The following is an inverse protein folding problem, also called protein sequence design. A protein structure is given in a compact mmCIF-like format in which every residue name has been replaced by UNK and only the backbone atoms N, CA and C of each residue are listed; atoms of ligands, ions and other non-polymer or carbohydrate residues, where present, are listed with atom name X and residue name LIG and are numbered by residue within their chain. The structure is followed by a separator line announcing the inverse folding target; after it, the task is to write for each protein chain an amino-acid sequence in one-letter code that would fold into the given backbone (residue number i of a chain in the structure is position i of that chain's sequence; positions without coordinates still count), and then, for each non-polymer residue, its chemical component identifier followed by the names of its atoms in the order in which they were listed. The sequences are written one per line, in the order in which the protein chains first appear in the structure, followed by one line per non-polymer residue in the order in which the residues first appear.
data_IF_826387686343
#
_entry.id   IF_826387686343
#
_cell.length_a   1.000
_cell.length_b   1.000
_cell.length_c   1.000
_cell.angle_alpha   90.00
_cell.angle_beta   90.00
_cell.angle_gamma   90.00
#
_symmetry.space_group_name_H-M   'P 1'
#
loop_
_entity.id
_entity.type
_entity.pdbx_description
1 polymer ?
#
# COMPACT_ATOMS: atom_id res chain seq x y z
N UNK A 1 29.77 -32.36 -86.12
CA UNK A 1 28.70 -33.26 -85.12
C UNK A 1 27.93 -32.00 -84.95
N UNK A 2 26.46 -32.71 -85.29
CA UNK A 2 25.37 -31.36 -85.19
C UNK A 2 24.55 -31.67 -83.92
N UNK A 3 24.71 -31.51 -82.54
CA UNK A 3 23.78 -31.71 -81.92
C UNK A 3 22.80 -30.15 -82.03
N UNK A 4 21.78 -30.80 -82.63
CA UNK A 4 20.33 -30.50 -82.42
C UNK A 4 19.80 -30.23 -81.04
N UNK A 5 20.08 -30.22 -80.41
CA UNK A 5 19.28 -29.88 -79.06
C UNK A 5 17.59 -29.36 -79.59
N UNK A 6 16.88 -30.53 -79.25
CA UNK A 6 15.39 -30.16 -79.39
C UNK A 6 15.04 -29.72 -78.26
N UNK A 7 14.90 -28.54 -77.95
CA UNK A 7 14.12 -28.04 -76.61
C UNK A 7 12.80 -28.46 -76.26
N UNK A 8 12.83 -29.33 -75.79
CA UNK A 8 11.72 -29.72 -75.23
C UNK A 8 10.86 -29.15 -74.49
N UNK A 9 9.50 -28.77 -74.25
CA UNK A 9 9.16 -28.23 -73.29
C UNK A 9 8.89 -28.75 -71.84
N UNK A 10 8.83 -30.00 -72.10
CA UNK A 10 9.51 -30.57 -70.46
C UNK A 10 10.54 -29.54 -69.82
N UNK A 11 11.83 -30.30 -70.61
CA UNK A 11 13.31 -29.40 -70.49
C UNK A 11 12.91 -27.79 -69.68
N UNK A 12 11.95 -26.86 -70.78
CA UNK A 12 12.06 -25.84 -70.46
C UNK A 12 11.59 -25.35 -69.50
N UNK A 13 10.40 -26.06 -69.06
CA UNK A 13 9.68 -26.05 -67.69
C UNK A 13 10.62 -26.84 -66.48
N UNK A 14 11.21 -27.53 -66.39
CA UNK A 14 12.14 -28.21 -65.61
C UNK A 14 13.14 -26.85 -65.31
N UNK A 15 13.77 -26.30 -66.53
CA UNK A 15 14.90 -25.06 -66.07
C UNK A 15 14.64 -23.94 -65.87
N UNK A 16 13.33 -23.58 -66.36
CA UNK A 16 12.97 -22.62 -65.22
C UNK A 16 12.36 -22.63 -64.12
N UNK A 17 11.68 -23.58 -63.83
CA UNK A 17 10.87 -24.13 -62.20
C UNK A 17 12.55 -23.87 -61.30
N UNK A 18 13.44 -24.91 -61.97
CA UNK A 18 14.99 -24.74 -61.34
C UNK A 18 15.19 -23.50 -60.73
N UNK A 19 15.31 -22.72 -61.72
CA UNK A 19 16.14 -21.15 -61.93
C UNK A 19 15.25 -20.53 -61.01
N UNK A 20 13.67 -20.81 -60.78
CA UNK A 20 12.82 -19.90 -60.04
C UNK A 20 12.74 -20.22 -58.08
N UNK A 21 13.26 -21.58 -58.02
CA UNK A 21 13.53 -22.68 -56.93
C UNK A 21 14.94 -21.78 -56.42
N UNK A 22 16.06 -21.74 -57.05
CA UNK A 22 17.59 -21.30 -56.86
C UNK A 22 17.34 -19.51 -56.97
N UNK A 23 16.94 -19.18 -57.47
CA UNK A 23 17.04 -17.43 -57.07
C UNK A 23 16.22 -16.81 -56.51
N UNK A 24 15.61 -18.13 -55.15
CA UNK A 24 14.66 -17.38 -54.01
C UNK A 24 13.07 -16.28 -54.63
N UNK A 25 13.27 -16.49 -55.29
CA UNK A 25 11.89 -15.78 -56.07
C UNK A 25 10.45 -16.99 -55.12
N UNK A 26 10.78 -17.93 -55.07
CA UNK A 26 9.68 -19.19 -54.75
C UNK A 26 9.98 -19.12 -53.34
N UNK A 27 9.61 -18.76 -52.26
CA UNK A 27 9.40 -19.01 -51.02
C UNK A 27 10.39 -19.92 -50.11
N UNK A 28 11.59 -19.71 -50.38
CA UNK A 28 12.90 -19.80 -49.09
C UNK A 28 12.68 -19.28 -47.98
N UNK A 29 11.72 -19.49 -46.92
CA UNK A 29 12.29 -19.16 -45.81
C UNK A 29 13.85 -18.52 -45.49
N UNK A 30 14.21 -17.18 -45.84
CA UNK A 30 15.69 -16.88 -45.37
C UNK A 30 15.23 -16.91 -43.91
N UNK A 31 15.47 -17.59 -43.28
CA UNK A 31 16.29 -17.52 -41.45
C UNK A 31 17.20 -16.78 -41.72
N UNK A 32 17.71 -15.83 -42.72
CA UNK A 32 18.97 -14.76 -42.74
C UNK A 32 18.20 -13.72 -41.61
N UNK A 33 19.09 -13.39 -40.88
CA UNK A 33 18.70 -12.33 -39.76
C UNK A 33 17.66 -11.16 -40.05
N UNK A 34 16.51 -11.39 -39.73
CA UNK A 34 15.24 -10.05 -39.78
C UNK A 34 16.26 -8.81 -39.54
N UNK A 35 16.18 -8.17 -40.98
CA UNK A 35 16.94 -6.58 -40.86
C UNK A 35 16.24 -5.52 -39.79
N UNK A 36 16.64 -5.10 -38.60
CA UNK A 36 16.83 -4.47 -37.94
C UNK A 36 15.53 -3.59 -38.10
N UNK A 37 14.69 -3.69 -36.63
CA UNK A 37 12.95 -3.34 -37.05
C UNK A 37 12.35 -3.57 -38.45
N UNK A 38 12.56 -4.63 -39.04
CA UNK A 38 11.51 -5.08 -39.67
C UNK A 38 10.40 -5.62 -38.56
N UNK A 39 10.66 -6.05 -37.46
CA UNK A 39 9.04 -6.60 -37.10
C UNK A 39 8.42 -5.13 -36.28
N UNK A 40 7.43 -5.25 -36.90
CA UNK A 40 6.71 -4.13 -36.63
C UNK A 40 5.17 -4.54 -36.04
N UNK A 41 4.50 -3.54 -35.34
CA UNK A 41 3.18 -4.04 -35.07
C UNK A 41 2.09 -4.78 -35.35
N UNK A 42 2.08 -4.62 -36.80
CA UNK A 42 1.14 -5.12 -37.62
C UNK A 42 1.71 -6.68 -38.46
N UNK A 43 2.97 -6.80 -37.71
CA UNK A 43 3.42 -8.42 -38.35
C UNK A 43 3.12 -8.91 -37.26
N UNK A 44 2.95 -8.36 -35.71
CA UNK A 44 3.01 -9.58 -34.76
C UNK A 44 1.28 -9.77 -34.51
N UNK A 45 0.49 -10.80 -34.31
CA UNK A 45 -0.52 -10.70 -34.16
C UNK A 45 -0.76 -11.28 -32.58
N UNK A 46 -1.96 -10.24 -32.43
CA UNK A 46 -2.27 -10.00 -31.12
C UNK A 46 -2.29 -10.86 -30.16
N UNK A 47 -1.55 -11.20 -28.91
CA UNK A 47 -1.68 -12.33 -28.04
C UNK A 47 -0.53 -13.26 -28.59
N UNK A 48 0.40 -13.37 -29.00
CA UNK A 48 1.26 -13.82 -29.60
C UNK A 48 2.92 -14.06 -28.97
N UNK A 49 2.85 -12.90 -28.32
CA UNK A 49 4.11 -12.29 -27.56
C UNK A 49 3.85 -13.06 -25.89
N UNK A 50 4.21 -13.90 -25.33
CA UNK A 50 3.97 -14.65 -24.84
C UNK A 50 5.63 -14.29 -23.33
N UNK A 51 5.16 -14.57 -22.04
CA UNK A 51 6.03 -14.65 -21.26
C UNK A 51 7.15 -15.33 -21.86
N UNK A 52 7.17 -16.09 -22.52
CA UNK A 52 8.15 -16.98 -22.63
C UNK A 52 9.23 -16.32 -23.36
N UNK A 53 8.52 -15.92 -24.28
CA UNK A 53 9.22 -14.64 -24.90
C UNK A 53 9.95 -13.65 -24.96
N UNK A 54 9.59 -13.01 -23.78
CA UNK A 54 10.08 -11.69 -22.90
C UNK A 54 11.42 -12.33 -21.74
N UNK A 55 12.25 -11.80 -21.89
CA UNK A 55 13.53 -12.14 -21.42
C UNK A 55 13.24 -11.74 -19.73
N UNK A 56 13.99 -12.29 -19.17
CA UNK A 56 13.89 -11.60 -17.86
C UNK A 56 14.71 -10.11 -17.27
N UNK A 57 13.70 -9.17 -16.77
CA UNK A 57 13.77 -7.64 -16.93
C UNK A 57 13.87 -7.18 -18.09
N UNK A 58 13.40 -7.78 -18.92
CA UNK A 58 13.09 -7.33 -20.28
C UNK A 58 12.23 -6.15 -20.34
N UNK A 59 11.89 -5.89 -19.32
CA UNK A 59 10.12 -5.24 -19.82
C UNK A 59 10.31 -4.39 -18.59
N UNK A 60 11.01 -2.58 -18.93
CA UNK A 60 11.16 -1.53 -17.97
C UNK A 60 10.15 -1.02 -17.94
N UNK A 61 10.30 -0.07 -16.81
CA UNK A 61 8.92 0.68 -16.33
C UNK A 61 9.13 2.09 -17.92
N UNK A 62 9.98 2.16 -19.02
CA UNK A 62 10.18 2.81 -20.15
C UNK A 62 8.87 2.28 -21.00
N UNK A 63 9.07 1.41 -20.94
CA UNK A 63 8.31 0.29 -21.54
C UNK A 63 6.40 0.21 -21.68
N UNK A 64 6.58 0.38 -20.36
CA UNK A 64 5.12 0.42 -19.93
C UNK A 64 4.62 2.07 -19.65
N UNK A 65 3.66 2.24 -20.57
CA UNK A 65 3.11 3.27 -20.55
C UNK A 65 2.38 3.75 -19.37
N UNK A 66 2.68 5.37 -18.72
CA UNK A 66 2.01 5.77 -17.39
C UNK A 66 0.44 5.77 -17.70
N UNK A 67 -0.14 5.00 -16.38
CA UNK A 67 -1.23 5.08 -15.91
C UNK A 67 -1.98 3.94 -16.85
N UNK A 68 -1.27 2.84 -17.66
CA UNK A 68 -1.94 1.52 -18.28
C UNK A 68 -2.09 0.39 -17.43
N UNK A 69 -1.07 0.00 -16.21
CA UNK A 69 -1.51 -0.70 -15.18
C UNK A 69 -2.42 -0.59 -14.47
N UNK A 70 -3.86 -1.74 -14.33
CA UNK A 70 -4.47 -1.05 -13.08
C UNK A 70 -4.05 -2.29 -12.31
N UNK A 71 -4.53 -2.07 -11.37
CA UNK A 71 -4.41 -2.94 -9.85
C UNK A 71 -4.37 -4.39 -10.45
N UNK A 72 -6.07 -4.40 -11.45
CA UNK A 72 -6.32 -6.07 -11.53
C UNK A 72 -5.16 -6.71 -12.24
N UNK A 73 -4.10 -5.71 -12.94
CA UNK A 73 -2.43 -6.59 -13.40
C UNK A 73 -1.80 -6.79 -12.43
N UNK A 74 -1.97 -6.72 -11.61
CA UNK A 74 -1.04 -6.67 -10.44
C UNK A 74 -0.99 -8.11 -9.44
N UNK A 75 -0.48 -8.82 -9.22
CA UNK A 75 -0.86 -10.26 -8.14
C UNK A 75 -1.15 -9.41 -7.08
N UNK A 76 -1.46 -10.57 -5.77
CA UNK A 76 -1.76 -10.12 -4.52
C UNK A 76 -0.74 -9.71 -3.86
N UNK A 77 0.55 -10.23 -4.00
CA UNK A 77 1.94 -9.88 -3.31
C UNK A 77 2.05 -8.29 -3.94
N UNK A 78 2.23 -8.28 -5.01
CA UNK A 78 2.38 -7.04 -5.41
C UNK A 78 1.13 -5.81 -4.92
N UNK A 79 0.34 -6.03 -5.07
CA UNK A 79 -0.48 -5.26 -4.50
C UNK A 79 -0.40 -5.23 -2.72
N UNK A 80 -0.24 -5.84 -2.11
CA UNK A 80 0.10 -5.68 -0.57
C UNK A 80 1.37 -4.96 -0.80
N UNK A 81 2.20 -4.99 -1.68
CA UNK A 81 3.73 -4.27 -1.37
C UNK A 81 3.42 -3.27 -2.28
N UNK A 82 2.54 -2.16 -2.63
CA UNK A 82 2.37 -0.98 -3.58
C UNK A 82 1.28 -0.30 -2.16
N UNK A 83 0.50 -1.43 -1.33
CA UNK A 83 -0.22 -0.72 -0.06
C UNK A 83 0.11 -0.48 0.50
N UNK A 84 1.00 -1.63 1.22
CA UNK A 84 1.87 -1.47 2.14
C UNK A 84 2.85 -0.16 3.39
N UNK A 85 2.32 0.71 2.28
CA UNK A 85 3.19 2.22 2.42
C UNK A 85 2.46 3.19 3.50
N UNK A 86 1.44 2.49 3.98
CA UNK A 86 0.67 3.44 4.86
C UNK A 86 -0.57 2.77 5.25
N UNK A 87 -0.23 1.24 5.80
CA UNK A 87 -1.56 0.73 6.52
C UNK A 87 -1.95 1.28 7.97
N UNK A 88 -3.32 2.22 7.53
CA UNK A 88 -4.19 3.04 8.60
C UNK A 88 -5.03 2.08 9.61
N UNK A 89 -4.49 1.79 10.69
CA UNK A 89 -5.28 1.07 12.04
C UNK A 89 -6.23 2.51 12.58
N UNK A 90 -7.48 2.30 12.55
CA UNK A 90 -8.46 2.82 13.26
C UNK A 90 -9.57 2.00 14.46
N UNK A 91 -9.74 2.82 15.69
CA UNK A 91 -10.97 2.45 16.44
C UNK A 91 -11.54 3.59 16.92
N UNK A 92 -12.86 3.33 16.87
CA UNK A 92 -14.02 4.09 17.46
C UNK A 92 -14.75 4.08 18.64
N UNK A 93 -15.43 4.49 19.93
CA UNK A 93 -16.30 4.22 20.81
C UNK A 93 -17.31 5.26 20.63
N UNK A 94 -18.23 5.01 20.97
CA UNK A 94 -19.16 5.98 21.08
C UNK A 94 -18.93 7.03 22.63
N UNK A 95 -19.12 6.66 23.59
CA UNK A 95 -18.72 7.18 24.90
C UNK A 95 -17.86 6.46 25.55
N UNK A 96 -17.16 6.84 26.74
CA UNK A 96 -16.76 6.48 28.00
C UNK A 96 -16.89 7.06 29.30
N UNK A 97 -17.43 6.27 30.60
CA UNK A 97 -17.42 6.95 31.79
C UNK A 97 -16.64 7.10 32.18
N UNK A 98 -16.01 8.52 33.22
CA UNK A 98 -14.74 8.49 33.71
C UNK A 98 -15.33 9.46 35.41
N UNK A 99 -14.97 8.54 36.17
CA UNK A 99 -15.10 9.19 37.61
C UNK A 99 -14.20 9.35 38.41
N UNK A 100 -14.00 9.97 39.19
CA UNK A 100 -12.97 10.05 40.71
C UNK A 100 -12.93 9.04 41.35
N UNK A 101 -12.18 8.12 41.91
CA UNK A 101 -12.26 6.79 42.68
C UNK A 101 -12.05 5.63 41.47
N UNK A 102 -12.30 5.90 40.51
CA UNK A 102 -12.58 4.51 39.51
C UNK A 102 -10.99 4.13 39.07
N UNK A 103 -10.49 3.26 39.41
CA UNK A 103 -9.30 2.65 38.72
C UNK A 103 -9.16 2.52 37.38
N UNK A 104 -10.25 2.48 37.00
CA UNK A 104 -10.15 2.19 35.41
C UNK A 104 -10.26 3.34 34.31
N UNK A 105 -9.30 4.41 34.22
CA UNK A 105 -9.04 5.43 33.36
C UNK A 105 -9.15 5.26 32.14
N UNK A 106 -9.15 4.03 31.33
CA UNK A 106 -8.67 3.64 30.03
C UNK A 106 -10.06 3.95 29.16
N UNK A 107 -9.92 4.91 28.43
CA UNK A 107 -10.65 5.02 27.26
C UNK A 107 -11.03 3.57 26.38
N UNK A 108 -9.42 3.56 25.61
CA UNK A 108 -9.45 2.23 24.73
C UNK A 108 -8.46 1.77 24.90
N UNK A 109 -7.77 0.39 24.48
CA UNK A 109 -6.87 -0.50 24.15
C UNK A 109 -6.87 -0.44 22.66
N UNK A 110 -6.01 -0.45 21.54
CA UNK A 110 -6.05 -0.69 20.20
C UNK A 110 -4.57 -1.44 20.04
N UNK A 111 -4.57 -2.22 19.37
CA UNK A 111 -3.21 -3.68 18.92
C UNK A 111 -3.26 -3.50 17.83
N UNK A 112 -2.12 -2.64 17.24
CA UNK A 112 -1.30 -3.24 15.74
C UNK A 112 -0.30 -3.51 15.75
N UNK A 113 0.15 -4.41 14.64
CA UNK A 113 1.27 -5.01 14.41
C UNK A 113 2.83 -4.10 14.70
N UNK A 114 3.72 -5.36 14.17
CA UNK A 114 5.13 -4.61 14.67
C UNK A 114 5.70 -3.78 14.01
N UNK A 115 5.58 -2.45 13.82
CA UNK A 115 6.14 -1.28 12.96
C UNK A 115 6.23 -0.54 13.81
N UNK A 116 6.93 0.73 13.30
CA UNK A 116 6.68 2.23 13.73
C UNK A 116 5.35 3.07 13.12
N UNK A 117 4.57 3.71 13.97
CA UNK A 117 3.75 4.37 13.46
C UNK A 117 3.69 5.74 14.08
N UNK A 118 3.20 6.58 13.30
CA UNK A 118 2.56 8.15 13.77
C UNK A 118 1.34 7.35 13.88
N UNK A 119 0.92 7.86 15.07
CA UNK A 119 -0.40 7.64 15.63
C UNK A 119 -0.89 9.48 16.26
N UNK A 120 -2.58 9.34 15.89
CA UNK A 120 -3.01 10.41 16.16
C UNK A 120 -4.35 9.80 17.16
N UNK A 121 -4.92 10.18 18.28
CA UNK A 121 -6.03 9.90 18.65
C UNK A 121 -6.58 11.02 18.86
N UNK A 122 -8.07 11.52 19.20
CA UNK A 122 -8.82 12.65 19.46
C UNK A 122 -9.88 12.00 20.04
N UNK A 123 -10.59 12.76 21.19
CA UNK A 123 -12.35 12.61 22.21
C UNK A 123 -12.04 14.11 22.45
N UNK A 124 -13.48 14.50 22.58
CA UNK A 124 -14.32 15.27 23.59
C UNK A 124 -14.27 14.95 25.03
N UNK A 125 -14.33 15.49 26.03
CA UNK A 125 -14.33 15.24 27.58
C UNK A 125 -15.73 16.31 27.84
N UNK A 126 -16.57 15.73 28.64
CA UNK A 126 -17.97 16.92 28.98
C UNK A 126 -17.71 16.51 30.88
N UNK A 127 -17.48 17.39 31.74
CA UNK A 127 -17.68 17.45 33.14
C UNK A 127 -19.08 16.94 33.19
N UNK A 128 -19.28 15.99 33.71
CA UNK A 128 -21.24 15.92 33.54
C UNK A 128 -21.36 16.10 35.73
N UNK A 129 -20.53 16.53 36.72
CA UNK A 129 -20.36 16.35 38.07
C UNK A 129 -19.20 16.74 38.52
N UNK A 130 -19.60 17.83 39.53
CA UNK A 130 -18.21 18.50 40.43
C UNK A 130 -18.52 19.95 39.69
N UNK A 131 -17.03 20.66 40.44
CA UNK A 131 -16.75 21.73 39.85
C UNK A 131 -15.65 21.93 38.69
N UNK A 132 -15.56 22.89 38.06
CA UNK A 132 -14.57 23.05 36.86
C UNK A 132 -13.24 22.31 36.95
N UNK A 133 -13.38 21.09 36.44
CA UNK A 133 -12.07 20.72 36.21
C UNK A 133 -11.02 20.61 34.63
N UNK A 134 -9.82 20.07 35.08
CA UNK A 134 -8.42 19.78 34.40
C UNK A 134 -8.76 18.58 34.01
N UNK A 135 -9.03 18.23 32.62
CA UNK A 135 -8.74 16.70 32.02
C UNK A 135 -7.71 16.24 31.34
N UNK A 136 -6.77 15.37 32.02
CA UNK A 136 -5.30 14.68 31.19
C UNK A 136 -5.89 13.54 30.66
N UNK A 137 -5.57 13.67 29.01
CA UNK A 137 -5.32 12.21 28.74
C UNK A 137 -4.02 12.26 28.10
N UNK A 138 -4.14 10.97 28.45
CA UNK A 138 -2.52 10.28 27.75
C UNK A 138 -2.93 9.00 26.81
N UNK A 139 -2.17 9.18 25.74
CA UNK A 139 -1.57 8.00 25.22
C UNK A 139 -0.68 7.34 24.88
N UNK A 140 -0.25 5.59 25.52
CA UNK A 140 0.79 5.38 25.83
C UNK A 140 1.35 3.84 25.24
N UNK A 141 2.41 3.69 25.42
CA UNK A 141 2.48 2.10 24.63
C UNK A 141 3.67 1.45 25.52
N UNK A 142 2.95 -0.06 26.09
CA UNK A 142 4.41 -1.04 26.79
C UNK A 142 5.47 -0.60 25.98
N UNK A 143 7.02 -0.59 26.28
CA UNK A 143 8.56 -0.81 25.68
C UNK A 143 8.82 -1.82 26.94
N UNK A 144 8.67 -2.96 26.64
CA UNK A 144 9.45 -4.32 27.37
C UNK A 144 8.45 -4.41 28.49
N UNK A 145 9.05 -4.02 30.08
CA UNK A 145 8.52 -4.05 31.40
C UNK A 145 7.95 -2.46 31.91
N UNK A 146 7.99 -1.51 30.95
CA UNK A 146 7.72 -0.38 30.96
C UNK A 146 6.95 0.64 29.91
N UNK A 147 6.19 1.36 30.43
CA UNK A 147 5.37 1.83 29.74
C UNK A 147 5.70 3.45 29.15
N UNK A 148 5.53 3.56 28.06
CA UNK A 148 6.08 4.85 27.31
C UNK A 148 5.04 5.89 26.87
N UNK A 149 4.86 7.50 27.33
CA UNK A 149 4.02 8.26 26.87
C UNK A 149 4.12 8.69 25.76
N UNK A 150 3.26 8.41 24.71
CA UNK A 150 3.30 8.65 22.95
C UNK A 150 3.11 9.95 23.60
N UNK A 151 2.07 10.48 23.76
CA UNK A 151 1.82 12.21 23.83
C UNK A 151 0.58 12.36 25.48
N UNK A 152 0.77 13.88 25.79
CA UNK A 152 -0.37 14.09 26.56
C UNK A 152 -0.68 15.14 26.36
N UNK A 153 -2.59 15.32 26.85
CA UNK A 153 -3.19 16.69 26.24
C UNK A 153 -3.84 16.83 27.67
N UNK A 154 -4.20 18.02 27.81
CA UNK A 154 -5.09 18.76 28.87
C UNK A 154 -5.97 19.89 28.97
N UNK A 155 -7.08 19.55 28.68
CA UNK A 155 -8.18 20.16 28.83
C UNK A 155 -9.26 20.73 29.99
N UNK A 156 -9.16 22.30 30.18
CA UNK A 156 -10.48 22.79 31.54
C UNK A 156 -11.58 22.48 30.77
N UNK A 157 -12.20 21.87 31.37
CA UNK A 157 -14.08 21.84 31.05
C UNK A 157 -15.16 22.05 32.13
N UNK A 158 -15.79 23.08 31.88
CA UNK A 158 -16.37 23.89 33.16
C UNK A 158 -17.70 22.52 33.48
N UNK A 159 -18.06 23.03 34.51
CA UNK A 159 -19.37 21.80 35.01
C UNK A 159 -21.00 22.20 33.99
N UNK A 160 -21.21 21.34 33.77
CA UNK A 160 -23.06 21.43 32.95
C UNK A 160 -22.27 20.42 31.04
N UNK A 161 -23.53 19.84 31.23
CA UNK A 161 -23.38 18.41 30.51
C UNK A 161 -23.37 19.17 29.03
N UNK A 162 -23.32 20.48 28.54
CA UNK A 162 -23.21 20.98 27.23
C UNK A 162 -21.73 21.71 27.24
N UNK A 163 -20.50 21.80 28.06
CA UNK A 163 -19.16 22.44 27.95
C UNK A 163 -18.09 20.67 27.33
N UNK A 164 -17.46 21.55 26.26
CA UNK A 164 -16.91 20.00 25.51
C UNK A 164 -15.60 20.54 25.88
N UNK A 165 -14.77 20.21 25.95
CA UNK A 165 -13.59 20.07 26.11
C UNK A 165 -12.78 19.26 25.13
N UNK A 166 -11.53 19.50 23.71
CA UNK A 166 -11.24 18.50 22.79
C UNK A 166 -9.90 18.18 23.11
N UNK A 167 -9.82 16.84 23.36
CA UNK A 167 -8.37 16.43 23.25
C UNK A 167 -7.64 15.88 21.90
N UNK A 168 -6.64 16.41 21.96
CA UNK A 168 -6.01 15.74 20.49
C UNK A 168 -4.45 15.21 20.97
N UNK A 169 -4.22 13.83 20.97
CA UNK A 169 -2.97 13.54 21.19
C UNK A 169 -2.29 13.08 19.86
N UNK A 170 -1.34 13.50 19.32
CA UNK A 170 -0.54 12.90 18.23
C UNK A 170 1.31 12.22 18.53
N UNK A 171 1.45 11.85 18.36
CA UNK A 171 2.70 11.03 18.60
C UNK A 171 3.48 9.73 17.52
N UNK A 172 4.64 9.48 18.30
CA UNK A 172 5.21 8.53 17.31
C UNK A 172 5.29 7.21 18.29
N UNK A 173 4.60 5.81 17.79
CA UNK A 173 4.71 4.26 18.33
C UNK A 173 5.81 3.61 17.74
N UNK A 174 6.66 3.16 18.60
CA UNK A 174 7.82 2.64 17.96
C UNK A 174 8.22 0.85 17.85
N UNK A 175 8.54 0.64 17.16
CA UNK A 175 8.47 -1.00 17.15
C UNK A 175 9.14 -1.75 18.13
N UNK A 176 8.67 -2.58 18.67
CA UNK A 176 9.03 -3.32 19.93
C UNK A 176 9.66 -4.73 19.67
N UNK A 177 9.74 -4.77 18.71
CA UNK A 177 9.89 -6.61 18.15
C UNK A 177 8.26 -7.40 18.63
N UNK A 178 7.23 -6.65 18.15
CA UNK A 178 5.88 -7.48 18.87
C UNK A 178 4.88 -6.47 18.48
N UNK A 179 3.49 -7.29 18.03
CA UNK A 179 2.45 -6.27 18.29
C UNK A 179 2.66 -5.20 19.70
N UNK A 180 2.03 -4.10 19.54
CA UNK A 180 2.16 -2.88 20.10
C UNK A 180 0.65 -2.35 20.47
N UNK A 181 0.25 -2.61 21.71
CA UNK A 181 -1.11 -1.95 22.31
C UNK A 181 -0.90 -0.56 23.02
N UNK A 182 -1.46 0.11 22.12
CA UNK A 182 -1.59 1.70 22.41
C UNK A 182 -2.92 1.18 23.08
N UNK A 183 -2.30 2.57 24.46
CA UNK A 183 -3.80 2.57 25.03
C UNK A 183 -3.80 4.10 25.42
N UNK A 184 -5.45 4.72 25.60
CA UNK A 184 -5.47 6.06 25.66
C UNK A 184 -6.15 5.84 26.85
N UNK A 185 -5.91 6.70 28.09
CA UNK A 185 -6.46 7.05 29.50
C UNK A 185 -6.61 8.49 29.42
N UNK A 186 -7.52 8.42 30.27
CA UNK A 186 -8.02 10.15 30.82
C UNK A 186 -8.57 10.30 32.73
N UNK A 187 -8.10 10.99 32.85
CA UNK A 187 -8.41 11.21 34.55
C UNK A 187 -9.11 12.84 34.35
N UNK A 188 -9.50 13.42 35.38
CA UNK A 188 -9.50 14.99 36.08
C UNK A 188 -8.59 14.74 37.44
N UNK A 189 -8.33 16.03 37.33
CA UNK A 189 -7.26 16.51 38.09
C UNK A 189 -7.54 17.04 39.64
N UNK A 190 -9.05 17.26 39.56
CA UNK A 190 -9.97 17.26 40.93
C UNK A 190 -10.77 16.60 41.42
N UNK A 191 -10.81 15.89 42.40
CA UNK A 191 -11.86 15.09 42.87
C UNK A 191 -13.09 15.87 43.63
N UNK A 192 -14.11 15.56 43.68
CA UNK A 192 -14.48 14.53 43.05
C UNK A 192 -15.19 14.89 41.94
N UNK A 193 -15.44 13.99 40.75
CA UNK A 193 -15.85 14.40 39.45
C UNK A 193 -16.13 13.05 39.17
N UNK A 194 -17.44 13.47 37.71
CA UNK A 194 -17.84 12.84 37.05
C UNK A 194 -17.68 12.67 35.42
N UNK A 195 -16.98 12.04 34.18
CA UNK A 195 -17.41 12.98 33.29
C UNK A 195 -17.29 11.96 32.16
N UNK A 196 -17.55 12.64 30.81
CA UNK A 196 -17.91 11.72 29.93
C UNK A 196 -16.81 12.22 28.37
N UNK A 197 -15.82 10.59 28.35
CA UNK A 197 -15.27 11.00 26.91
C UNK A 197 -16.11 10.49 26.06
N UNK A 198 -16.39 11.49 24.73
CA UNK A 198 -17.15 11.55 23.96
C UNK A 198 -16.65 10.87 23.00
N UNK A 199 -16.97 10.43 21.59
CA UNK A 199 -16.20 9.91 20.70
C UNK A 199 -14.62 9.38 20.28
N UNK A 200 -14.17 8.86 21.83
CA UNK A 200 -13.00 8.77 21.19
C UNK A 200 -12.04 8.07 19.83
N UNK A 201 -11.45 8.27 19.54
CA UNK A 201 -10.89 8.07 17.98
C UNK A 201 -9.33 7.43 18.06
N UNK A 202 -9.00 6.69 17.52
CA UNK A 202 -7.56 6.83 17.23
C UNK A 202 -7.32 6.05 16.03
N UNK A 203 -5.91 6.76 15.22
CA UNK A 203 -5.63 6.11 13.85
C UNK A 203 -4.12 6.09 14.12
N UNK A 204 -3.51 5.11 13.86
CA UNK A 204 -2.07 4.59 13.42
C UNK A 204 -1.78 4.29 11.76
N UNK A 205 -1.11 5.02 11.91
CA UNK A 205 -0.51 5.20 10.53
C UNK A 205 0.88 4.53 10.50
N UNK A 206 1.29 3.34 9.52
CA UNK A 206 2.50 2.22 9.55
C UNK A 206 3.41 3.96 8.58
N UNK A 207 4.49 3.84 9.86
CA UNK A 207 5.77 4.56 9.21
C UNK A 207 6.86 3.53 8.10
N UNK A 208 6.55 3.60 6.82
CA UNK A 208 7.12 2.68 6.21
C UNK A 208 8.87 2.96 6.32
N UNK A 209 9.36 1.29 6.64
CA UNK A 209 11.07 1.57 6.93
C UNK A 209 11.77 2.79 6.46
N UNK A 210 11.75 3.96 7.14
CA UNK A 210 12.87 4.75 6.21
C UNK A 210 14.16 4.44 6.71
N UNK A 211 14.40 2.99 5.66
CA UNK A 211 16.61 3.11 5.88
C UNK A 211 16.86 4.82 5.77
N UNK A 212 17.70 4.90 6.76
CA UNK A 212 18.61 6.15 7.16
C UNK A 212 19.45 5.71 6.11
N UNK A 213 19.71 6.59 4.51
CA UNK A 213 21.14 6.38 4.37
C UNK A 213 22.29 7.12 4.98
#
# INVERSE_FOLDING_TARGET
MNIKTKLNYSNVAATAALAIAVSGVGGVAYAAGLADNSVTSPTIKNGQVKTADLGGSSVTGKKVKAGTLAESDLNGAARTAFTAGADAYFDELNFHNISSGDPDTTIFQFTVPSADYLVSASANVTNTGGDVNDFTCSLTQPIGEFTSTIATSEVRVANGGGNLGTISLNGVAVDTDGPIELTMTCEGQQAPYTAQVLDPRIVAVELGSATHK
#
